data_IF_220339899781
#
_entry.id   IF_220339899781
#
_cell.length_a   1.000
_cell.length_b   1.000
_cell.length_c   1.000
_cell.angle_alpha   90.00
_cell.angle_beta   90.00
_cell.angle_gamma   90.00
#
_symmetry.space_group_name_H-M   'P 1'
#
loop_
_entity.id
_entity.type
_entity.pdbx_description
1 polymer ?
#
# COMPACT_ATOMS: atom_id res chain seq x y z
N UNK A 1 -16.77 -26.10 -39.12
CA UNK A 1 -15.59 -24.69 -38.93
C UNK A 1 -16.87 -23.71 -38.57
N UNK A 2 -16.52 -23.16 -37.47
CA UNK A 2 -16.84 -22.13 -36.75
C UNK A 2 -15.99 -20.94 -36.93
N UNK A 3 -15.92 -19.98 -38.10
CA UNK A 3 -15.20 -19.04 -37.69
C UNK A 3 -15.93 -18.05 -37.08
N UNK A 4 -15.06 -17.54 -35.73
CA UNK A 4 -15.04 -16.88 -34.88
C UNK A 4 -13.96 -16.16 -35.56
N UNK A 5 -14.57 -14.69 -35.96
CA UNK A 5 -14.12 -13.58 -36.57
C UNK A 5 -13.95 -12.52 -35.34
N UNK A 6 -12.78 -12.76 -34.63
CA UNK A 6 -12.63 -11.59 -33.50
C UNK A 6 -11.97 -10.46 -33.94
N UNK A 7 -13.04 -9.39 -34.15
CA UNK A 7 -13.02 -8.20 -34.38
C UNK A 7 -11.74 -7.69 -33.57
N UNK A 8 -10.68 -7.30 -34.06
CA UNK A 8 -9.60 -6.46 -33.09
C UNK A 8 -10.20 -5.08 -33.37
N UNK A 9 -10.40 -4.29 -31.83
CA UNK A 9 -10.65 -3.02 -31.90
C UNK A 9 -9.81 -2.31 -32.38
N UNK A 10 -9.59 -1.47 -33.47
CA UNK A 10 -9.33 -0.29 -33.88
C UNK A 10 -8.63 0.22 -33.15
N UNK A 11 -7.65 1.44 -32.69
CA UNK A 11 -6.95 2.53 -31.88
C UNK A 11 -7.15 1.70 -30.66
N UNK A 12 -6.21 1.92 -29.83
CA UNK A 12 -5.67 1.93 -28.85
C UNK A 12 -5.13 3.42 -28.06
N UNK A 13 -6.79 3.95 -28.46
CA UNK A 13 -6.66 5.50 -27.87
C UNK A 13 -7.76 5.44 -26.56
N UNK A 14 -7.28 6.11 -25.41
CA UNK A 14 -7.87 5.78 -24.64
C UNK A 14 -8.12 4.06 -23.72
N UNK A 15 -7.17 4.37 -22.58
CA UNK A 15 -6.65 3.23 -21.45
C UNK A 15 -8.74 3.13 -20.83
N UNK A 16 -9.68 2.61 -21.42
CA UNK A 16 -11.29 2.49 -20.89
C UNK A 16 -10.83 1.79 -19.56
N UNK A 17 -10.44 2.44 -18.64
CA UNK A 17 -10.63 2.07 -17.20
C UNK A 17 -12.07 0.87 -17.53
N UNK A 18 -11.66 -0.58 -16.79
CA UNK A 18 -12.80 -1.30 -16.64
C UNK A 18 -13.84 -0.96 -15.67
N UNK A 19 -13.54 0.48 -14.70
CA UNK A 19 -15.03 0.52 -13.69
C UNK A 19 -15.16 2.00 -14.12
N UNK A 20 -16.41 2.67 -13.72
CA UNK A 20 -17.09 3.85 -13.97
C UNK A 20 -16.40 4.79 -12.96
N UNK A 21 -15.77 6.12 -13.35
CA UNK A 21 -15.01 6.82 -12.50
C UNK A 21 -14.90 7.73 -13.42
N UNK A 22 -14.86 8.71 -12.52
CA UNK A 22 -14.95 10.38 -13.17
C UNK A 22 -13.72 11.32 -12.31
N UNK A 23 -13.00 11.72 -12.79
CA UNK A 23 -11.68 12.53 -12.17
C UNK A 23 -11.49 13.94 -12.11
N UNK A 24 -12.22 14.79 -11.82
CA UNK A 24 -11.88 16.23 -11.81
C UNK A 24 -11.24 16.78 -10.34
N UNK A 25 -10.88 17.74 -10.93
CA UNK A 25 -10.40 18.71 -9.83
C UNK A 25 -10.94 18.97 -8.59
N UNK A 26 -11.99 18.84 -8.32
CA UNK A 26 -12.38 18.79 -7.27
C UNK A 26 -12.90 17.19 -6.38
N UNK A 27 -12.73 16.70 -5.22
CA UNK A 27 -13.07 15.97 -4.66
C UNK A 27 -14.56 15.14 -4.69
N UNK A 28 -15.19 13.57 -5.36
CA UNK A 28 -16.40 13.67 -5.88
C UNK A 28 -16.93 12.08 -5.33
N UNK A 29 -17.52 11.67 -4.38
CA UNK A 29 -17.98 10.19 -4.51
C UNK A 29 -18.07 10.03 -5.59
N UNK A 30 -17.44 8.61 -5.34
CA UNK A 30 -16.97 7.32 -5.76
C UNK A 30 -18.02 6.03 -5.44
N UNK A 31 -18.89 5.66 -6.40
CA UNK A 31 -19.37 4.29 -6.04
C UNK A 31 -18.94 3.33 -7.15
N UNK A 32 -17.82 2.46 -7.11
CA UNK A 32 -17.36 1.28 -7.26
C UNK A 32 -18.41 0.30 -8.51
N UNK A 33 -18.06 0.49 -9.74
CA UNK A 33 -18.98 -0.31 -10.68
C UNK A 33 -18.02 -0.65 -11.99
N UNK A 34 -17.67 -1.64 -11.19
CA UNK A 34 -16.75 -2.82 -12.65
C UNK A 34 -17.62 -2.97 -13.27
N UNK A 35 -17.29 -3.62 -14.84
CA UNK A 35 -17.72 -3.49 -16.05
C UNK A 35 -18.12 -4.78 -15.99
N UNK A 36 -19.30 -5.14 -16.50
CA UNK A 36 -19.67 -6.99 -16.18
C UNK A 36 -19.16 -7.51 -16.93
N UNK A 37 -18.60 -6.99 -18.47
CA UNK A 37 -17.58 -7.50 -19.48
C UNK A 37 -16.84 -7.92 -19.11
N UNK A 38 -15.89 -7.20 -18.55
CA UNK A 38 -14.49 -7.33 -17.66
C UNK A 38 -14.97 -8.80 -17.17
N UNK A 39 -15.13 -8.76 -15.65
CA UNK A 39 -15.76 -9.41 -14.86
C UNK A 39 -16.43 -11.09 -15.48
N UNK A 40 -16.58 -11.36 -16.94
CA UNK A 40 -16.96 -12.45 -17.44
C UNK A 40 -15.67 -12.79 -18.51
N UNK A 41 -15.04 -11.52 -18.71
CA UNK A 41 -14.20 -12.16 -19.28
C UNK A 41 -12.73 -12.70 -18.16
N UNK A 42 -12.76 -11.94 -17.40
CA UNK A 42 -11.68 -12.51 -16.04
C UNK A 42 -12.45 -13.82 -15.69
N UNK A 43 -13.49 -14.31 -15.56
CA UNK A 43 -14.01 -15.55 -15.27
C UNK A 43 -13.28 -16.29 -15.92
N UNK A 44 -13.85 -16.17 -17.35
CA UNK A 44 -13.57 -17.09 -18.63
C UNK A 44 -11.60 -17.33 -18.52
N UNK A 45 -10.98 -16.29 -18.62
CA UNK A 45 -9.48 -16.76 -18.41
C UNK A 45 -9.38 -17.23 -17.24
N UNK A 46 -9.81 -17.14 -16.43
CA UNK A 46 -9.41 -17.50 -15.34
C UNK A 46 -9.64 -19.49 -15.27
N UNK A 47 -10.91 -19.87 -15.55
CA UNK A 47 -11.50 -21.28 -15.96
C UNK A 47 -10.74 -21.77 -17.15
N UNK A 48 -9.75 -20.91 -18.12
CA UNK A 48 -8.88 -21.39 -19.08
C UNK A 48 -7.23 -21.35 -19.07
N UNK A 49 -7.47 -21.27 -17.72
CA UNK A 49 -5.94 -21.14 -17.05
C UNK A 49 -5.17 -22.49 -17.10
N UNK A 50 -3.95 -22.45 -18.07
CA UNK A 50 -3.18 -23.43 -18.31
C UNK A 50 -2.38 -24.02 -17.33
N UNK A 51 -2.19 -25.10 -16.07
CA UNK A 51 -1.50 -25.46 -15.33
C UNK A 51 -0.23 -26.26 -16.00
N UNK A 52 1.03 -25.58 -15.39
CA UNK A 52 2.10 -26.24 -15.45
C UNK A 52 2.85 -27.56 -14.77
N UNK A 53 3.62 -28.06 -15.88
CA UNK A 53 3.95 -28.97 -15.06
C UNK A 53 4.74 -28.76 -13.48
N UNK A 54 4.92 -29.48 -12.48
CA UNK A 54 5.76 -29.04 -11.61
C UNK A 54 7.16 -30.67 -10.79
N UNK A 55 7.83 -29.81 -10.87
CA UNK A 55 9.20 -30.59 -10.17
C UNK A 55 8.53 -31.19 -8.93
N UNK A 56 8.24 -32.26 -8.67
CA UNK A 56 7.81 -32.99 -6.92
C UNK A 56 8.66 -32.42 -6.07
N UNK A 57 8.38 -32.27 -5.13
CA UNK A 57 9.14 -32.00 -3.58
C UNK A 57 9.71 -30.29 -3.73
N UNK A 58 9.11 -29.41 -4.35
CA UNK A 58 9.57 -28.06 -4.85
C UNK A 58 8.05 -27.17 -4.82
N UNK A 59 7.48 -27.65 -3.59
CA UNK A 59 6.41 -27.09 -3.69
C UNK A 59 6.74 -25.81 -2.87
N UNK A 60 6.13 -24.59 -3.18
CA UNK A 60 6.88 -23.20 -2.31
C UNK A 60 8.40 -22.87 -2.73
N UNK A 61 8.89 -23.76 -2.70
CA UNK A 61 10.24 -23.57 -3.08
C UNK A 61 10.69 -23.22 -4.54
N UNK A 62 10.39 -23.39 -5.99
CA UNK A 62 9.96 -23.06 -6.89
C UNK A 62 9.08 -22.08 -7.20
N UNK A 63 7.94 -21.74 -6.32
CA UNK A 63 6.72 -20.88 -6.44
C UNK A 63 5.53 -21.38 -5.79
N UNK A 64 4.25 -21.40 -6.13
CA UNK A 64 3.02 -21.76 -5.74
C UNK A 64 2.47 -23.10 -6.31
N UNK A 65 2.20 -23.73 -5.56
CA UNK A 65 2.10 -25.00 -6.22
C UNK A 65 0.92 -25.30 -7.08
N UNK A 66 1.48 -26.06 -8.25
CA UNK A 66 0.26 -26.37 -9.45
C UNK A 66 -0.93 -26.67 -8.89
N UNK A 67 -1.21 -27.53 -7.78
CA UNK A 67 -2.63 -27.77 -7.36
C UNK A 67 -3.02 -26.57 -6.48
N UNK A 68 -2.51 -25.95 -5.90
CA UNK A 68 -3.26 -24.68 -5.23
C UNK A 68 -4.13 -23.63 -6.66
N UNK A 69 -2.69 -23.44 -7.75
CA UNK A 69 -3.41 -22.48 -8.87
C UNK A 69 -4.17 -23.05 -9.64
N UNK A 70 -4.51 -24.38 -9.21
CA UNK A 70 -5.99 -25.58 -10.70
C UNK A 70 -7.29 -25.01 -9.56
N UNK A 71 -6.70 -24.78 -8.19
CA UNK A 71 -8.20 -24.99 -7.02
C UNK A 71 -8.67 -23.43 -7.29
N UNK A 72 -7.66 -22.67 -6.91
CA UNK A 72 -7.89 -21.49 -7.73
C UNK A 72 -8.45 -20.84 -8.59
N UNK A 73 -7.63 -21.43 -9.90
CA UNK A 73 -8.50 -21.34 -11.10
C UNK A 73 -9.83 -21.25 -11.43
N UNK A 74 -10.25 -22.84 -10.88
CA UNK A 74 -11.36 -23.52 -10.68
C UNK A 74 -12.39 -22.50 -9.34
N UNK A 75 -12.28 -22.43 -8.24
CA UNK A 75 -12.48 -21.19 -7.66
C UNK A 75 -13.10 -19.94 -7.69
N UNK A 76 -12.11 -19.52 -8.32
CA UNK A 76 -12.31 -17.63 -9.20
C UNK A 76 -13.74 -17.97 -10.55
N UNK A 77 -12.83 -18.69 -11.33
CA UNK A 77 -14.22 -18.93 -12.25
C UNK A 77 -15.59 -19.19 -12.01
N UNK A 78 -15.82 -20.05 -10.90
CA UNK A 78 -16.86 -21.11 -10.43
C UNK A 78 -18.01 -20.54 -9.19
N UNK A 79 -17.27 -20.26 -8.43
CA UNK A 79 -17.60 -19.64 -6.79
C UNK A 79 -17.27 -17.85 -6.70
N UNK A 80 -16.46 -17.82 -7.01
CA UNK A 80 -15.76 -16.20 -6.53
C UNK A 80 -17.16 -14.96 -7.13
N UNK A 81 -17.21 -14.51 -6.16
CA UNK A 81 -18.85 -13.30 -6.82
C UNK A 81 -17.95 -11.82 -6.86
N UNK A 82 -17.42 -11.37 -7.52
CA UNK A 82 -17.04 -9.60 -7.37
C UNK A 82 -18.03 -9.07 -7.47
N UNK A 83 -19.26 -9.64 -7.32
CA UNK A 83 -20.51 -7.92 -7.12
C UNK A 83 -20.79 -8.41 -5.91
N UNK A 84 -20.88 -9.55 -4.97
CA UNK A 84 -20.97 -9.36 -3.72
C UNK A 84 -19.60 -8.50 -2.87
N UNK A 85 -18.41 -8.97 -3.04
CA UNK A 85 -17.19 -7.82 -2.70
C UNK A 85 -17.79 -6.15 -2.71
N UNK A 86 -17.97 -6.28 -4.18
CA UNK A 86 -18.18 -4.62 -4.85
C UNK A 86 -19.45 -4.11 -3.90
N UNK A 87 -20.51 -4.62 -3.52
CA UNK A 87 -21.02 -3.80 -2.45
C UNK A 87 -20.99 -4.11 -1.08
N UNK A 88 -20.21 -4.74 -1.04
CA UNK A 88 -19.28 -4.85 0.42
C UNK A 88 -18.10 -3.57 0.88
N UNK A 89 -17.79 -3.62 -0.03
CA UNK A 89 -16.93 -1.79 -0.32
C UNK A 89 -17.39 -1.12 -0.55
N UNK A 90 -18.06 -0.94 -1.53
CA UNK A 90 -18.95 0.29 -1.49
C UNK A 90 -19.78 0.79 -0.32
N UNK A 91 -20.29 -0.51 0.85
CA UNK A 91 -20.91 0.00 2.16
C UNK A 91 -20.16 0.22 3.05
N UNK A 92 -18.83 -0.59 3.22
CA UNK A 92 -18.16 -0.08 4.12
C UNK A 92 -17.31 1.42 3.95
N UNK A 93 -16.68 1.75 2.64
CA UNK A 93 -15.81 2.63 2.34
C UNK A 93 -16.98 3.97 1.96
N UNK A 94 -16.10 5.13 2.23
CA UNK A 94 -16.40 6.35 1.34
C UNK A 94 -15.17 6.78 0.38
N UNK A 95 -15.47 6.15 -0.92
CA UNK A 95 -14.82 6.18 -1.71
C UNK A 95 -15.30 7.63 -2.57
N UNK A 96 -14.09 8.20 -2.89
CA UNK A 96 -13.50 9.57 -3.63
C UNK A 96 -12.66 9.30 -5.13
N UNK A 97 -13.03 10.60 -5.97
CA UNK A 97 -12.15 10.72 -7.09
C UNK A 97 -11.45 12.23 -6.86
N UNK A 98 -10.52 12.22 -7.34
CA UNK A 98 -10.02 13.75 -7.67
C UNK A 98 -8.36 13.57 -8.72
N UNK A 99 -8.39 14.86 -9.17
CA UNK A 99 -7.45 14.81 -10.15
C UNK A 99 -6.00 15.86 -9.09
N UNK A 100 -5.01 15.94 -8.89
CA UNK A 100 -4.23 16.32 -8.50
C UNK A 100 -3.24 16.93 -9.10
N UNK A 101 -2.04 17.42 -8.53
CA UNK A 101 -0.52 18.18 -9.45
C UNK A 101 0.49 17.69 -8.40
N UNK A 102 1.78 16.71 -9.60
CA UNK A 102 2.26 16.17 -8.41
C UNK A 102 3.87 16.99 -8.80
N UNK A 103 3.37 18.46 -8.77
CA UNK A 103 4.88 19.39 -8.81
C UNK A 103 5.41 19.66 -10.09
N UNK A 104 6.64 20.32 -9.88
CA UNK A 104 7.15 20.75 -11.65
C UNK A 104 7.65 19.53 -12.40
N UNK A 105 7.91 18.73 -11.93
CA UNK A 105 9.57 17.44 -12.35
C UNK A 105 8.12 16.96 -12.90
N UNK A 106 6.59 17.03 -13.16
CA UNK A 106 5.65 15.90 -13.22
C UNK A 106 4.61 17.33 -13.75
N UNK A 107 4.70 17.89 -14.56
CA UNK A 107 3.43 18.47 -15.27
C UNK A 107 2.20 18.13 -15.38
N UNK A 108 2.28 16.96 -15.63
CA UNK A 108 0.84 15.81 -15.75
C UNK A 108 -0.09 15.52 -15.02
N UNK A 109 -1.77 16.40 -14.84
CA UNK A 109 -2.42 15.84 -14.00
C UNK A 109 -2.53 14.15 -13.34
N UNK A 110 -2.74 14.53 -11.82
CA UNK A 110 -2.48 12.61 -11.36
C UNK A 110 -4.17 12.68 -10.85
N UNK A 111 -4.93 11.57 -11.65
CA UNK A 111 -6.07 11.36 -11.16
C UNK A 111 -5.83 10.22 -10.48
N UNK A 112 -6.63 10.35 -8.65
CA UNK A 112 -6.46 9.44 -7.71
C UNK A 112 -7.69 9.21 -7.34
N UNK A 113 -8.11 7.76 -6.83
CA UNK A 113 -8.86 6.97 -5.58
C UNK A 113 -8.56 7.38 -4.64
N UNK A 114 -9.64 7.62 -3.69
CA UNK A 114 -8.56 7.29 -2.60
C UNK A 114 -10.03 7.45 -1.22
N UNK A 115 -10.21 6.90 -0.55
CA UNK A 115 -11.18 6.79 0.64
C UNK A 115 -10.62 7.97 1.67
N UNK A 116 -11.87 8.58 2.69
CA UNK A 116 -11.79 9.27 3.30
C UNK A 116 -13.12 9.08 4.14
N UNK A 117 -12.48 8.30 5.31
CA UNK A 117 -13.35 8.48 6.62
C UNK A 117 -13.11 9.60 7.75
N UNK A 118 -13.83 10.26 7.96
CA UNK A 118 -14.17 11.49 9.16
C UNK A 118 -14.35 10.46 10.64
N UNK A 119 -13.42 11.01 11.51
CA UNK A 119 -13.80 11.50 12.96
C UNK A 119 -15.50 11.94 13.28
N UNK A 120 -16.09 11.20 14.07
CA UNK A 120 -16.87 12.48 14.45
C UNK A 120 -16.22 13.47 15.48
N UNK A 121 -15.21 13.00 16.15
CA UNK A 121 -14.32 14.25 17.29
C UNK A 121 -13.79 15.21 16.56
N UNK A 122 -13.83 16.26 16.94
CA UNK A 122 -13.33 17.77 17.01
C UNK A 122 -12.10 17.74 16.58
N UNK A 123 -11.46 17.17 17.85
CA UNK A 123 -9.81 16.87 18.31
C UNK A 123 -9.27 15.68 17.13
N UNK A 124 -9.88 15.06 15.94
CA UNK A 124 -9.44 14.34 15.65
C UNK A 124 -8.36 14.82 14.53
N UNK A 125 -7.18 14.06 14.47
CA UNK A 125 -5.53 14.22 14.08
C UNK A 125 -6.42 14.05 12.64
N UNK A 126 -5.99 14.55 11.15
CA UNK A 126 -5.39 14.09 9.91
C UNK A 126 -4.19 13.42 9.62
N UNK A 127 -5.02 12.22 9.29
CA UNK A 127 -4.15 10.73 8.74
C UNK A 127 -4.25 10.50 7.56
N UNK A 128 -2.66 11.40 7.05
CA UNK A 128 -2.37 10.23 5.46
C UNK A 128 -1.59 8.45 5.42
N UNK A 129 -2.77 7.77 5.30
CA UNK A 129 -2.66 6.14 5.07
C UNK A 129 -1.61 5.58 3.78
N UNK A 130 -0.75 5.59 3.84
CA UNK A 130 -0.47 5.23 2.66
C UNK A 130 0.01 3.32 2.41
N UNK A 131 -0.58 2.80 1.66
CA UNK A 131 -0.38 1.50 1.37
C UNK A 131 1.24 1.01 0.19
N UNK A 132 1.24 -0.07 0.10
CA UNK A 132 2.16 -0.39 -0.70
C UNK A 132 2.00 -1.45 -1.90
N UNK A 133 3.09 -2.07 -2.31
CA UNK A 133 2.62 -3.36 -3.06
C UNK A 133 3.15 -4.85 -2.29
N UNK A 134 1.66 -5.67 -3.29
CA UNK A 134 0.69 -5.54 -4.25
C UNK A 134 -0.76 -4.98 -3.33
N UNK A 135 -0.50 -4.18 -2.34
CA UNK A 135 -1.54 -3.60 -1.58
C UNK A 135 -2.33 -2.47 -2.41
N UNK A 136 -3.36 -2.27 -1.64
CA UNK A 136 -4.02 -0.79 -2.12
C UNK A 136 -4.98 -0.47 -1.08
N UNK A 137 -5.89 0.98 -1.47
CA UNK A 137 -6.31 1.55 -0.09
C UNK A 137 -7.56 0.39 0.74
N UNK A 138 -7.83 -0.75 0.47
CA UNK A 138 -7.85 -2.11 0.78
C UNK A 138 -7.34 -2.62 2.48
N UNK A 139 -5.87 -2.29 2.38
CA UNK A 139 -5.07 -2.57 3.47
C UNK A 139 -5.72 -1.79 4.86
N UNK A 140 -6.32 -0.52 4.97
CA UNK A 140 -6.69 -0.06 5.36
C UNK A 140 -8.51 -0.25 6.66
N UNK A 141 -8.99 -1.23 5.63
CA UNK A 141 -10.15 -2.15 5.47
C UNK A 141 -10.57 -2.21 6.98
N UNK A 142 -9.69 -3.07 7.72
CA UNK A 142 -9.79 -3.93 9.24
C UNK A 142 -9.22 -2.53 9.86
N UNK A 143 -8.73 -1.82 9.82
CA UNK A 143 -8.25 -1.17 10.96
C UNK A 143 -9.02 1.00 10.84
N UNK A 144 -9.34 1.11 9.78
CA UNK A 144 -10.24 2.26 9.86
C UNK A 144 -11.56 3.04 10.72
N UNK A 145 -11.91 2.00 11.29
CA UNK A 145 -13.12 2.07 12.13
C UNK A 145 -12.29 2.18 13.03
N UNK A 146 -11.50 1.57 13.96
CA UNK A 146 -10.52 1.64 14.96
C UNK A 146 -9.67 3.32 15.27
N UNK A 147 -9.68 3.66 13.95
CA UNK A 147 -8.51 5.03 13.72
C UNK A 147 -10.08 6.19 14.22
N UNK A 148 -10.75 6.34 13.25
CA UNK A 148 -11.72 7.04 13.49
C UNK A 148 -12.87 7.21 14.90
N UNK A 149 -12.86 5.81 15.06
CA UNK A 149 -13.44 5.81 16.19
C UNK A 149 -13.16 4.62 17.38
N UNK A 150 -11.72 5.69 17.93
CA UNK A 150 -11.48 4.70 18.74
C UNK A 150 -11.86 4.10 20.37
N UNK A 151 -12.02 3.02 20.57
CA UNK A 151 -12.89 2.45 21.63
C UNK A 151 -12.74 3.49 23.38
N UNK A 152 -11.82 4.20 23.16
CA UNK A 152 -11.94 4.86 24.27
C UNK A 152 -11.76 6.71 24.06
N UNK A 153 -12.01 7.84 24.12
CA UNK A 153 -11.90 8.91 24.18
C UNK A 153 -10.47 9.76 24.73
N UNK A 154 -9.91 8.90 25.23
CA UNK A 154 -8.61 9.44 26.10
C UNK A 154 -7.42 8.91 24.50
N UNK A 155 -8.02 8.16 23.62
CA UNK A 155 -6.96 7.42 22.47
C UNK A 155 -7.41 8.66 21.64
N UNK A 156 -5.88 9.34 20.87
CA UNK A 156 -6.25 10.14 19.69
C UNK A 156 -7.16 9.43 18.64
N UNK A 157 -8.18 9.68 18.15
CA UNK A 157 -8.84 9.81 16.69
C UNK A 157 -8.38 10.44 15.83
N UNK A 158 -8.66 9.62 14.70
CA UNK A 158 -8.54 10.44 13.39
C UNK A 158 -9.13 10.55 12.10
N UNK A 159 -9.05 11.53 11.39
CA UNK A 159 -9.87 11.83 9.76
C UNK A 159 -8.42 10.94 9.16
N UNK A 160 -9.17 9.96 8.48
CA UNK A 160 -8.21 8.90 7.36
C UNK A 160 -8.41 9.21 5.77
N UNK A 161 -7.44 9.26 5.27
CA UNK A 161 -7.34 9.51 3.76
C UNK A 161 -6.56 8.20 3.47
N UNK A 162 -6.73 7.77 2.80
CA UNK A 162 -6.23 6.71 1.91
C UNK A 162 -6.28 6.44 0.72
N UNK A 163 -5.19 7.10 -0.10
CA UNK A 163 -5.44 7.00 -1.84
C UNK A 163 -4.78 5.64 -2.00
N UNK A 164 -5.42 5.08 -3.05
CA UNK A 164 -4.28 3.89 -3.88
C UNK A 164 -3.26 4.97 -4.67
N UNK A 165 -2.22 4.64 -4.74
CA UNK A 165 -1.23 5.03 -5.27
C UNK A 165 -1.71 4.91 -7.14
N UNK A 166 -0.84 6.06 -7.55
CA UNK A 166 -1.03 5.88 -9.19
C UNK A 166 -0.81 4.51 -9.92
N UNK A 167 -1.64 3.66 -10.11
CA UNK A 167 -1.50 2.25 -10.84
C UNK A 167 -1.66 1.17 -9.87
N UNK A 168 -2.41 1.92 -9.32
CA UNK A 168 -2.89 0.34 -7.80
C UNK A 168 -4.19 0.92 -8.06
N UNK A 169 -5.53 -0.30 -7.65
CA UNK A 169 -6.96 -0.29 -6.89
C UNK A 169 -7.40 0.84 -8.14
N UNK A 170 -7.87 1.75 -7.58
CA UNK A 170 -8.90 2.51 -8.57
C UNK A 170 -8.06 4.08 -9.11
N UNK A 171 -7.20 4.05 -8.39
CA UNK A 171 -6.00 5.60 -9.35
C UNK A 171 -5.67 4.58 -10.53
N UNK A 172 -6.11 5.32 -11.50
CA UNK A 172 -5.14 5.47 -12.87
C UNK A 172 -3.89 5.41 -13.40
N UNK A 173 -3.26 4.34 -13.53
CA UNK A 173 -1.79 4.22 -13.92
C UNK A 173 -1.23 5.36 -14.83
N UNK A 174 -0.13 5.95 -14.53
CA UNK A 174 0.58 7.51 -15.03
C UNK A 174 1.00 6.98 -16.76
N UNK A 175 0.43 7.38 -17.59
CA UNK A 175 0.62 7.54 -18.93
C UNK A 175 2.05 8.24 -19.41
N UNK A 176 2.62 8.32 -18.26
CA UNK A 176 3.69 9.13 -18.91
C UNK A 176 4.70 9.30 -17.86
N UNK A 177 5.70 8.56 -18.40
CA UNK A 177 7.26 8.86 -17.33
C UNK A 177 7.12 9.90 -16.61
N UNK A 178 8.16 9.44 -15.36
CA UNK A 178 8.69 10.25 -14.25
C UNK A 178 7.47 10.26 -13.22
N UNK A 179 6.70 9.76 -12.98
CA UNK A 179 5.70 9.76 -11.67
C UNK A 179 6.55 8.46 -11.00
N UNK A 180 7.87 9.19 -10.26
CA UNK A 180 8.15 8.51 -9.23
C UNK A 180 7.47 8.71 -7.90
N UNK A 181 8.01 8.37 -7.33
CA UNK A 181 7.72 7.90 -5.51
C UNK A 181 7.82 9.78 -4.51
N UNK A 182 8.67 10.29 -5.14
CA UNK A 182 9.13 11.40 -4.91
C UNK A 182 7.41 12.61 -5.22
N UNK A 183 7.33 12.34 -7.13
CA UNK A 183 6.25 12.95 -7.29
C UNK A 183 4.73 12.28 -7.00
N UNK A 184 4.96 11.13 -6.84
CA UNK A 184 3.55 10.64 -5.54
C UNK A 184 3.47 11.14 -3.99
N UNK A 185 4.33 11.39 -3.76
CA UNK A 185 4.65 12.22 -2.42
C UNK A 185 3.72 13.87 -2.32
N UNK A 186 4.03 14.38 -3.39
CA UNK A 186 3.72 15.20 -3.77
C UNK A 186 2.22 15.90 -4.48
N UNK A 187 2.15 14.64 -5.45
CA UNK A 187 0.21 13.89 -5.54
C UNK A 187 -0.33 14.18 -4.22
N UNK A 188 -0.16 13.50 -3.39
CA UNK A 188 -0.29 13.64 -2.00
C UNK A 188 -0.72 14.22 -1.06
N UNK A 189 0.59 14.82 -0.81
CA UNK A 189 0.21 16.19 -0.12
C UNK A 189 -0.16 17.15 -0.99
N UNK A 190 -0.55 17.50 -2.12
CA UNK A 190 -2.09 18.34 -2.97
C UNK A 190 -2.79 18.00 -2.69
N UNK A 191 -3.35 16.33 -2.32
CA UNK A 191 -4.46 15.65 -1.80
C UNK A 191 -4.68 16.74 -0.65
N UNK A 192 -3.91 16.60 0.28
CA UNK A 192 -4.36 16.64 1.81
C UNK A 192 -4.73 18.39 1.75
N UNK A 193 -4.28 18.54 0.73
CA UNK A 193 -4.36 20.55 0.95
C UNK A 193 -5.49 20.51 0.41
N UNK A 194 -6.38 19.44 -0.79
CA UNK A 194 -7.47 20.02 -1.59
C UNK A 194 -8.23 19.67 -0.37
N UNK A 195 -8.13 18.66 0.50
CA UNK A 195 -9.41 18.08 1.62
C UNK A 195 -8.89 19.55 2.47
N UNK A 196 -8.35 20.53 2.73
CA UNK A 196 -7.97 21.64 3.75
C UNK A 196 -7.02 20.89 5.08
N UNK A 197 -6.34 20.08 4.65
CA UNK A 197 -5.85 19.33 5.93
C UNK A 197 -4.00 19.97 6.20
N UNK A 198 -4.00 21.07 6.03
CA UNK A 198 -2.55 22.00 5.74
C UNK A 198 -1.74 21.28 6.46
N UNK A 199 -1.91 20.53 7.79
CA UNK A 199 -0.88 19.76 8.62
C UNK A 199 -1.72 18.89 8.91
N UNK A 200 -0.45 17.12 8.62
CA UNK A 200 -1.52 16.17 9.06
C UNK A 200 -0.17 14.85 9.27
N UNK A 201 -0.27 13.90 9.80
CA UNK A 201 0.50 12.68 10.18
C UNK A 201 0.55 12.16 8.75
N UNK A 202 1.37 10.91 8.88
CA UNK A 202 1.53 9.65 8.20
C UNK A 202 1.87 8.58 8.95
N UNK A 203 0.79 7.25 8.02
CA UNK A 203 1.42 5.94 8.92
C UNK A 203 1.28 5.20 6.87
N UNK A 204 2.35 4.72 7.36
CA UNK A 204 2.49 3.62 6.02
C UNK A 204 3.33 2.65 5.98
N UNK A 205 3.54 1.47 5.40
CA UNK A 205 4.35 0.13 5.14
C UNK A 205 5.25 0.47 3.62
N UNK A 206 6.12 -0.42 3.35
CA UNK A 206 6.39 -0.75 2.30
C UNK A 206 6.76 0.69 1.09
N UNK A 207 6.38 0.36 0.16
CA UNK A 207 6.07 1.87 -0.76
C UNK A 207 5.50 2.80 -0.60
N UNK A 208 4.64 3.33 0.40
CA UNK A 208 3.83 4.15 1.50
C UNK A 208 4.95 4.65 2.35
N UNK A 209 6.06 3.90 3.03
CA UNK A 209 6.89 4.37 3.86
C UNK A 209 7.88 5.02 3.40
N UNK A 210 8.27 4.57 2.50
CA UNK A 210 9.08 5.17 1.26
C UNK A 210 8.82 6.94 0.88
N UNK A 211 7.15 6.62 0.39
CA UNK A 211 7.03 7.82 -0.11
C UNK A 211 6.81 9.04 1.34
N UNK A 212 6.24 8.47 2.24
CA UNK A 212 6.70 9.48 3.38
C UNK A 212 7.79 10.11 4.22
N UNK A 213 9.00 9.28 3.56
CA UNK A 213 10.20 9.50 4.16
C UNK A 213 10.70 10.83 3.20
N UNK A 214 10.33 10.44 1.73
CA UNK A 214 10.43 11.76 1.14
C UNK A 214 9.79 12.93 1.54
N UNK A 215 8.26 12.68 1.36
CA UNK A 215 7.05 13.56 1.60
C UNK A 215 7.66 14.61 3.46
N UNK A 216 8.78 13.81 4.40
CA UNK A 216 8.77 14.47 5.38
C UNK A 216 10.35 15.44 5.26
N UNK A 217 11.18 15.36 4.15
CA UNK A 217 11.66 16.12 3.34
C UNK A 217 11.61 17.09 2.84
N UNK A 218 10.27 17.21 1.97
CA UNK A 218 9.69 18.14 0.90
C UNK A 218 8.77 19.07 1.87
N UNK A 219 8.04 18.37 2.49
CA UNK A 219 6.87 19.25 3.49
C UNK A 219 6.93 18.99 4.56
N UNK A 220 8.02 20.00 5.11
CA UNK A 220 8.55 19.46 6.35
C UNK A 220 7.51 20.20 7.54
N UNK A 221 6.43 21.06 7.32
CA UNK A 221 5.27 21.87 7.91
C UNK A 221 4.23 21.40 8.09
N UNK A 222 3.71 20.71 6.99
CA UNK A 222 2.59 19.42 6.27
C UNK A 222 2.50 18.30 6.97
N UNK A 223 3.57 17.30 6.70
CA UNK A 223 3.81 16.28 7.45
C UNK A 223 4.11 16.29 8.91
N UNK A 224 3.84 16.24 9.94
CA UNK A 224 3.98 16.73 11.37
C UNK A 224 5.07 15.82 11.80
N UNK A 225 4.31 14.86 11.72
CA UNK A 225 5.34 13.29 11.98
C UNK A 225 4.97 11.90 11.23
N UNK A 226 5.66 10.70 11.29
CA UNK A 226 5.02 9.48 11.04
C UNK A 226 5.60 8.68 11.02
N UNK A 227 4.52 7.04 11.18
CA UNK A 227 4.84 5.82 11.79
C UNK A 227 4.85 4.83 10.74
N UNK A 228 5.73 4.48 10.33
CA UNK A 228 6.35 3.26 9.93
C UNK A 228 6.29 1.80 10.22
N UNK A 229 5.24 1.11 9.32
CA UNK A 229 5.98 -0.56 9.88
C UNK A 229 7.17 -1.43 8.61
N UNK A 230 7.48 -0.85 7.56
CA UNK A 230 8.56 -0.58 7.29
C UNK A 230 9.79 0.42 7.30
N UNK A 231 10.02 0.45 7.99
CA UNK A 231 11.21 1.31 7.86
C UNK A 231 12.93 0.98 8.20
N UNK A 232 13.07 0.32 6.05
CA UNK A 232 13.80 0.08 6.29
C UNK A 232 15.37 1.04 6.05
N UNK A 233 16.48 -0.05 6.52
CA UNK A 233 18.25 0.82 6.80
C UNK A 233 18.57 -0.71 6.23
N UNK A 234 19.70 -0.36 4.86
CA UNK A 234 20.66 -1.15 4.68
C UNK A 234 21.82 -1.31 5.62
N UNK A 235 22.80 -2.14 6.10
CA UNK A 235 24.21 -2.16 6.68
C UNK A 235 24.58 -1.58 5.45
N UNK A 236 25.56 -0.88 6.36
CA UNK A 236 26.86 0.15 6.00
C UNK A 236 28.09 -0.73 5.67
N UNK A 237 28.85 -0.08 4.97
CA UNK A 237 30.26 -0.78 4.59
C UNK A 237 31.04 -1.42 6.16
N UNK A 238 31.32 -0.49 7.51
CA UNK A 238 31.51 -0.35 8.83
C UNK A 238 30.59 -1.67 9.32
N UNK A 239 29.17 -1.87 9.12
CA UNK A 239 28.69 -2.54 9.36
C UNK A 239 28.57 -4.25 9.50
N UNK A 240 29.28 -4.40 7.50
CA UNK A 240 29.73 -5.34 7.00
C UNK A 240 30.74 -5.54 7.31
N UNK A 241 31.79 -5.06 7.80
CA UNK A 241 32.89 -5.66 8.35
C UNK A 241 33.24 -5.64 9.80
N UNK A 242 32.65 -4.93 10.68
CA UNK A 242 32.03 -5.59 12.04
C UNK A 242 31.02 -6.90 12.08
N UNK A 243 30.12 -7.32 10.87
CA UNK A 243 29.90 -8.54 11.00
C UNK A 243 30.45 -9.50 10.85
N UNK A 244 31.52 -9.53 9.88
CA UNK A 244 33.04 -10.30 9.07
C UNK A 244 33.70 -10.76 10.38
N UNK A 245 33.70 -9.79 11.22
CA UNK A 245 34.26 -10.07 12.47
C UNK A 245 33.54 -10.40 13.48
N UNK A 246 32.40 -10.57 13.30
CA UNK A 246 31.46 -11.33 14.47
C UNK A 246 31.36 -9.94 16.18
N UNK A 247 31.83 -9.07 15.71
CA UNK A 247 31.20 -7.94 16.40
C UNK A 247 30.33 -6.85 16.21
N UNK A 248 29.20 -7.57 15.88
CA UNK A 248 27.81 -6.78 15.61
C UNK A 248 26.96 -7.49 16.87
N UNK A 249 26.30 -6.40 17.05
CA UNK A 249 24.75 -6.68 17.89
C UNK A 249 23.76 -8.07 17.68
N UNK A 250 23.03 -8.82 18.57
CA UNK A 250 22.10 -9.60 17.78
C UNK A 250 21.08 -8.64 16.54
N UNK A 251 20.89 -8.25 17.12
CA UNK A 251 19.58 -7.52 15.89
C UNK A 251 20.55 -7.44 14.48
N UNK A 252 21.67 -6.45 14.52
CA UNK A 252 22.65 -6.53 13.48
C UNK A 252 22.97 -8.13 12.83
N UNK A 253 23.30 -8.67 13.77
CA UNK A 253 23.53 -9.87 13.16
C UNK A 253 22.63 -10.80 12.35
N UNK A 254 21.32 -10.57 12.86
CA UNK A 254 20.43 -11.22 12.34
C UNK A 254 19.69 -10.60 10.69
N UNK A 255 19.69 -9.39 11.20
CA UNK A 255 19.34 -8.46 9.72
C UNK A 255 20.64 -8.81 8.28
N UNK A 256 21.47 -8.41 9.10
CA UNK A 256 22.53 -9.22 7.98
C UNK A 256 22.50 -10.43 7.53
N UNK A 257 21.75 -11.45 8.19
CA UNK A 257 21.97 -12.85 8.30
C UNK A 257 20.55 -12.89 6.89
N UNK A 258 19.70 -12.60 7.19
CA UNK A 258 18.48 -12.61 7.05
C UNK A 258 18.49 -11.75 5.22
N UNK A 259 19.31 -10.46 4.66
CA UNK A 259 19.53 -9.75 3.76
C UNK A 259 20.54 -10.72 3.10
N UNK A 260 21.47 -11.93 3.70
CA UNK A 260 22.55 -12.76 2.71
C UNK A 260 21.59 -13.63 2.72
N UNK A 261 20.20 -14.36 3.53
CA UNK A 261 19.88 -15.49 3.21
C UNK A 261 19.08 -15.61 1.77
N UNK A 262 20.54 -16.68 0.89
CA UNK A 262 19.05 -17.41 -0.41
C UNK A 262 17.87 -17.16 -0.39
N UNK A 263 17.21 -18.30 0.34
CA UNK A 263 15.63 -18.16 0.43
C UNK A 263 15.01 -17.11 0.45
N UNK A 264 15.69 -16.11 1.30
CA UNK A 264 15.56 -14.70 1.25
C UNK A 264 15.35 -13.73 0.00
N UNK A 265 16.54 -13.88 -0.76
CA UNK A 265 16.72 -13.52 -1.96
C UNK A 265 15.69 -13.22 -2.86
N UNK A 266 14.63 -14.43 -2.94
CA UNK A 266 13.71 -14.89 -3.59
C UNK A 266 12.53 -13.05 -3.80
N UNK A 267 12.57 -12.74 -2.25
CA UNK A 267 11.85 -11.23 -2.08
C UNK A 267 12.25 -10.30 -2.47
N UNK A 268 13.58 -10.53 -3.53
CA UNK A 268 14.05 -9.29 -4.44
C UNK A 268 13.77 -9.49 -5.68
N UNK A 269 13.72 -10.66 -6.00
CA UNK A 269 14.28 -11.63 -7.47
C UNK A 269 12.95 -10.42 -8.14
N UNK A 270 11.67 -10.53 -7.75
CA UNK A 270 10.77 -10.00 -8.45
C UNK A 270 10.69 -8.17 -8.01
N UNK A 271 11.25 -7.46 -7.60
CA UNK A 271 11.82 -6.16 -7.73
C UNK A 271 12.49 -6.00 -8.72
N UNK A 272 13.89 -6.87 -9.14
CA UNK A 272 14.65 -6.37 -10.17
C UNK A 272 13.71 -6.47 -11.23
N UNK A 273 12.96 -7.80 -11.89
CA UNK A 273 12.36 -7.69 -12.93
C UNK A 273 11.17 -7.19 -12.88
N UNK A 274 10.86 -6.34 -12.36
CA UNK A 274 9.33 -5.06 -11.92
C UNK A 274 10.65 -3.98 -12.17
N UNK A 275 11.87 -3.66 -11.73
CA UNK A 275 12.63 -2.62 -11.72
C UNK A 275 13.45 -2.42 -13.27
N UNK A 276 13.51 -3.16 -14.15
CA UNK A 276 14.18 -3.74 -14.86
C UNK A 276 13.21 -3.48 -16.53
N UNK A 277 12.40 -4.70 -16.23
CA UNK A 277 11.33 -4.63 -17.55
C UNK A 277 9.70 -5.19 -17.00
N UNK A 278 9.34 -3.84 -16.68
CA UNK A 278 7.80 -3.99 -15.81
C UNK A 278 6.92 -4.20 -16.95
N UNK A 279 6.93 -3.62 -18.12
CA UNK A 279 5.74 -3.95 -19.56
C UNK A 279 5.81 -5.18 -19.74
N UNK A 280 7.19 -6.46 -19.90
CA UNK A 280 7.33 -7.20 -20.38
C UNK A 280 7.09 -8.61 -19.62
N UNK A 281 7.22 -8.26 -18.14
CA UNK A 281 6.09 -9.06 -17.04
C UNK A 281 5.04 -9.17 -17.20
N UNK A 282 4.38 -7.92 -17.15
CA UNK A 282 2.97 -7.35 -17.27
C UNK A 282 2.11 -7.64 -18.11
N UNK A 283 2.70 -8.16 -19.30
CA UNK A 283 2.13 -8.75 -20.88
C UNK A 283 1.31 -9.82 -20.16
N UNK A 284 2.17 -10.92 -19.72
CA UNK A 284 1.84 -12.12 -19.40
C UNK A 284 0.38 -12.40 -17.98
N UNK A 285 0.95 -11.52 -16.94
CA UNK A 285 -0.04 -10.94 -15.75
C UNK A 285 -1.34 -10.59 -16.23
N UNK A 286 -1.51 -9.52 -16.82
CA UNK A 286 -2.87 -8.82 -17.39
C UNK A 286 -3.56 -9.85 -18.48
N UNK A 287 -2.99 -10.46 -18.49
CA UNK A 287 -3.36 -11.83 -19.49
C UNK A 287 -3.83 -13.08 -18.73
N UNK A 288 -3.40 -13.36 -17.55
CA UNK A 288 -3.89 -14.31 -17.03
C UNK A 288 -4.02 -13.81 -14.88
N UNK A 289 -5.30 -13.92 -14.82
CA UNK A 289 -5.56 -13.25 -13.77
C UNK A 289 -5.13 -14.51 -12.61
N UNK A 290 -5.21 -15.81 -12.69
CA UNK A 290 -4.36 -16.53 -11.58
C UNK A 290 -2.83 -16.64 -11.86
N UNK A 291 -2.78 -15.88 -12.92
CA UNK A 291 -0.74 -16.07 -12.70
C UNK A 291 -0.51 -14.56 -11.89
N UNK A 292 -1.35 -13.33 -12.33
CA UNK A 292 -0.99 -12.36 -11.34
C UNK A 292 -1.35 -12.80 -9.66
N UNK A 293 -2.62 -13.35 -9.69
CA UNK A 293 -2.46 -14.05 -8.35
C UNK A 293 -1.89 -14.84 -7.77
N UNK A 294 -0.94 -15.62 -8.29
CA UNK A 294 0.11 -15.98 -7.76
C UNK A 294 1.61 -15.62 -7.94
N UNK A 295 2.16 -14.75 -9.13
CA UNK A 295 2.69 -13.94 -8.72
C UNK A 295 2.89 -13.25 -7.24
N UNK A 296 1.53 -12.41 -6.48
CA UNK A 296 1.64 -11.61 -5.95
C UNK A 296 1.53 -12.47 -4.55
N UNK A 297 1.01 -13.56 -4.59
CA UNK A 297 0.93 -14.31 -3.23
C UNK A 297 2.04 -14.68 -3.00
N UNK A 298 3.36 -14.93 -3.66
CA UNK A 298 4.30 -15.35 -2.76
C UNK A 298 5.17 -14.54 -2.11
N UNK A 299 5.28 -13.66 -2.67
CA UNK A 299 5.85 -12.37 -1.78
C UNK A 299 4.51 -12.02 -0.29
N UNK A 300 3.58 -12.19 -0.20
CA UNK A 300 2.54 -12.09 0.43
C UNK A 300 2.87 -12.83 1.91
N UNK A 301 2.49 -14.25 1.13
CA UNK A 301 2.90 -15.42 2.53
C UNK A 301 3.85 -15.53 2.95
N UNK A 302 5.53 -14.68 2.28
CA UNK A 302 6.67 -14.94 2.72
C UNK A 302 6.66 -13.73 3.69
N UNK A 303 5.90 -12.61 3.61
CA UNK A 303 5.87 -11.24 4.38
C UNK A 303 5.01 -11.57 5.61
N UNK A 304 4.23 -12.52 5.49
CA UNK A 304 2.91 -12.28 6.66
C UNK A 304 3.42 -13.79 7.20
N UNK A 305 3.92 -14.59 7.87
CA UNK A 305 4.30 -15.63 8.52
C UNK A 305 3.19 -15.97 9.53
N UNK A 306 2.32 -16.91 9.53
CA UNK A 306 1.54 -17.55 10.51
C UNK A 306 0.24 -17.01 10.25
N UNK A 307 -0.11 -15.81 8.89
CA UNK A 307 -1.10 -16.05 8.26
C UNK A 307 -1.84 -16.61 7.35
N UNK A 308 -3.29 -17.09 7.44
CA UNK A 308 -3.76 -18.14 6.43
C UNK A 308 -4.49 -17.46 5.26
N UNK A 309 -3.95 -17.13 4.10
CA UNK A 309 -4.92 -16.46 3.34
C UNK A 309 -6.28 -17.39 2.79
N UNK A 310 -6.86 -16.88 2.91
CA UNK A 310 -8.41 -17.46 1.95
C UNK A 310 -8.39 -17.37 0.70
N UNK A 311 -8.78 -18.18 -0.05
CA UNK A 311 -8.90 -17.79 -1.16
C UNK A 311 -9.57 -16.70 -1.95
N UNK A 312 -10.87 -16.32 -1.24
CA UNK A 312 -11.92 -15.39 -1.84
C UNK A 312 -11.13 -13.91 -1.26
N UNK A 313 -10.53 -13.85 -0.31
CA UNK A 313 -9.52 -12.67 -0.01
C UNK A 313 -8.54 -12.73 -0.83
N UNK A 314 -7.44 -13.68 -1.74
CA UNK A 314 -6.49 -13.70 -2.21
C UNK A 314 -7.42 -13.12 -3.37
N UNK A 315 -8.16 -13.77 -3.81
CA UNK A 315 -9.04 -13.41 -5.37
C UNK A 315 -9.23 -11.85 -5.20
N UNK A 316 -10.01 -11.29 -4.10
CA UNK A 316 -9.91 -10.15 -3.83
C UNK A 316 -8.95 -9.23 -3.84
N UNK A 317 -7.35 -9.27 -3.29
CA UNK A 317 -6.52 -8.54 -3.58
C UNK A 317 -6.14 -8.66 -4.61
N UNK A 318 -6.15 -9.74 -5.39
CA UNK A 318 -5.81 -9.90 -7.15
C UNK A 318 -6.69 -8.70 -7.69
N UNK A 319 -8.18 -9.07 -7.72
CA UNK A 319 -8.58 -8.50 -8.29
C UNK A 319 -8.97 -7.00 -8.54
N UNK A 320 -8.73 -6.17 -7.34
CA UNK A 320 -8.30 -4.98 -6.79
C UNK A 320 -7.07 -4.22 -7.73
N UNK A 321 -5.75 -4.79 -7.79
CA UNK A 321 -5.22 -4.31 -8.74
C UNK A 321 -5.35 -5.12 -10.43
N UNK A 322 -6.01 -5.99 -10.56
CA UNK A 322 -6.26 -6.79 -11.75
C UNK A 322 -7.15 -5.94 -12.33
N UNK A 323 -8.31 -5.28 -12.39
CA UNK A 323 -9.10 -4.11 -12.58
C UNK A 323 -9.01 -3.44 -13.87
N UNK A 324 -7.41 -2.84 -13.21
CA UNK A 324 -6.92 -1.48 -14.71
C UNK A 324 -5.32 -2.62 -15.01
N UNK A 325 -5.37 -3.68 -14.74
CA UNK A 325 -4.12 -4.47 -15.03
C UNK A 325 -2.73 -3.95 -13.93
N UNK A 326 -1.96 -5.09 -13.92
CA UNK A 326 -0.59 -4.48 -12.71
C UNK A 326 0.39 -3.88 -13.23
N UNK A 327 0.09 -3.74 -14.48
CA UNK A 327 1.34 -2.83 -14.86
C UNK A 327 1.59 -1.34 -14.55
N UNK A 328 1.01 -0.87 -14.39
CA UNK A 328 0.79 0.41 -12.54
C UNK A 328 1.49 0.47 -11.67
N UNK A 329 1.22 -0.77 -10.86
CA UNK A 329 1.60 -0.77 -9.87
C UNK A 329 3.22 -1.48 -9.87
N UNK A 330 3.52 -2.40 -10.47
CA UNK A 330 4.64 -2.53 -11.16
C UNK A 330 5.97 -1.66 -11.65
N UNK A 331 5.25 -1.20 -12.55
CA UNK A 331 6.26 0.24 -12.92
C UNK A 331 6.42 1.21 -11.93
N UNK A 332 5.70 1.22 -11.01
CA UNK A 332 6.38 1.91 -9.77
C UNK A 332 7.76 1.40 -9.34
N UNK A 333 8.15 0.41 -8.80
CA UNK A 333 9.98 0.04 -8.90
C UNK A 333 10.65 0.13 -9.77
N UNK A 334 10.19 0.37 -11.13
CA UNK A 334 11.47 0.97 -12.05
C UNK A 334 11.32 2.95 -11.71
N UNK A 335 10.88 3.26 -11.11
CA UNK A 335 10.65 4.73 -11.20
C UNK A 335 11.72 5.02 -9.63
N UNK A 336 11.30 3.65 -8.34
CA UNK A 336 11.89 3.79 -7.02
C UNK A 336 13.34 3.73 -7.47
N UNK A 337 13.57 2.70 -8.22
CA UNK A 337 15.39 2.42 -8.61
C UNK A 337 15.71 3.21 -9.32
N UNK A 338 15.22 4.30 -10.23
CA UNK A 338 15.51 5.59 -10.70
C UNK A 338 16.06 6.81 -9.87
N UNK A 339 15.39 6.85 -8.71
CA UNK A 339 15.70 7.39 -7.87
C UNK A 339 16.35 7.01 -6.59
N UNK A 340 16.71 5.97 -6.43
CA UNK A 340 17.80 5.31 -5.90
C UNK A 340 17.03 4.93 -4.61
N UNK A 341 15.96 4.77 -4.61
CA UNK A 341 15.10 4.50 -3.19
C UNK A 341 15.10 3.14 -2.92
N UNK A 342 15.24 2.10 -4.10
CA UNK A 342 15.57 0.90 -3.47
C UNK A 342 16.75 0.63 -3.35
N UNK A 343 17.79 1.26 -3.52
CA UNK A 343 19.03 1.53 -3.05
C UNK A 343 19.47 2.10 -1.57
N UNK A 344 18.39 2.52 -0.92
CA UNK A 344 17.93 3.02 0.41
C UNK A 344 18.79 4.50 0.56
N UNK A 345 18.27 5.49 -0.73
CA UNK A 345 19.04 6.51 -0.65
C UNK A 345 17.95 7.30 -0.11
N UNK A 346 18.09 7.66 1.25
CA UNK A 346 16.77 8.54 1.58
C UNK A 346 17.62 9.68 2.02
N UNK A 347 16.49 11.30 2.15
CA UNK A 347 16.77 12.37 3.21
C UNK A 347 16.51 11.74 4.82
N UNK A 348 17.47 12.70 5.53
CA UNK A 348 17.19 12.48 6.89
C UNK A 348 15.49 13.02 7.07
N UNK A 349 15.03 12.01 7.77
CA UNK A 349 13.95 12.54 8.21
C UNK A 349 13.93 13.20 9.67
N UNK A 350 13.49 14.32 9.99
CA UNK A 350 13.85 15.26 11.05
C UNK A 350 12.22 15.46 12.07
N UNK A 351 11.28 14.76 11.03
CA UNK A 351 10.71 14.99 12.08
C UNK A 351 10.61 13.85 12.56
N UNK A 352 9.66 13.75 13.68
CA UNK A 352 9.03 12.37 14.47
C UNK A 352 8.71 11.06 14.01
N UNK A 353 9.72 10.25 14.21
CA UNK A 353 9.47 8.92 12.96
C UNK A 353 8.77 8.11 14.56
N UNK A 354 7.85 7.62 14.16
CA UNK A 354 7.66 6.32 15.46
C UNK A 354 7.64 4.94 14.44
N UNK A 355 8.69 3.81 14.12
CA UNK A 355 8.77 2.82 14.30
C UNK A 355 8.13 1.61 14.68
N UNK A 356 7.51 0.57 13.81
CA UNK A 356 7.01 -0.54 14.56
C UNK A 356 7.16 -1.32 13.72
N UNK A 357 7.72 -2.82 14.07
CA UNK A 357 8.05 -4.19 13.47
C UNK A 357 7.24 -5.12 13.57
N UNK A 358 6.79 -5.76 12.87
CA UNK A 358 6.51 -7.50 13.05
C UNK A 358 6.87 -8.49 12.43
N UNK A 359 6.96 -9.30 12.66
CA UNK A 359 7.61 -10.44 12.61
C UNK A 359 7.17 -11.24 10.93
N UNK A 360 8.59 -11.41 10.21
CA UNK A 360 8.53 -11.87 8.79
C UNK A 360 8.59 -10.53 8.17
N UNK A 361 8.27 -9.69 8.46
CA UNK A 361 8.69 -7.93 7.57
C UNK A 361 10.15 -8.18 6.99
N UNK A 362 10.73 -7.65 6.39
CA UNK A 362 11.94 -7.45 5.55
C UNK A 362 12.74 -6.48 7.03
N UNK A 363 12.09 -5.94 7.72
CA UNK A 363 12.74 -4.93 8.37
C UNK A 363 13.16 -4.79 9.73
N UNK A 364 11.90 -6.30 9.92
CA UNK A 364 11.72 -6.96 11.44
C UNK A 364 13.01 -6.52 12.38
N UNK A 365 14.32 -7.01 11.85
CA UNK A 365 15.67 -7.03 12.94
C UNK A 365 16.37 -5.68 12.44
N UNK A 366 16.35 -4.86 12.03
CA UNK A 366 16.57 -3.19 11.44
C UNK A 366 16.90 -2.96 13.05
N UNK A 367 18.11 -2.53 13.38
CA UNK A 367 18.43 -2.47 15.07
C UNK A 367 17.82 -0.65 14.88
N UNK A 368 17.56 -0.20 16.06
CA UNK A 368 16.89 1.02 16.67
C UNK A 368 18.55 2.13 15.68
N UNK A 369 19.82 1.70 16.09
CA UNK A 369 21.03 2.68 15.81
C UNK A 369 20.86 3.03 14.12
N UNK A 370 20.47 1.83 13.37
CA UNK A 370 20.26 2.09 11.80
C UNK A 370 19.45 2.93 11.29
N UNK A 371 17.94 2.96 12.33
CA UNK A 371 17.13 3.49 11.76
C UNK A 371 17.33 4.93 12.09
N UNK A 372 17.61 5.51 13.26
CA UNK A 372 18.49 6.83 13.86
C UNK A 372 19.41 7.60 12.91
N UNK A 373 20.20 6.56 12.49
CA UNK A 373 20.80 7.13 10.75
C UNK A 373 20.19 7.56 10.03
N UNK A 374 19.18 7.42 9.58
CA UNK A 374 17.96 7.98 8.55
C UNK A 374 17.17 8.81 9.43
N UNK A 375 16.79 8.78 10.24
CA UNK A 375 15.46 9.32 10.81
C UNK A 375 15.38 9.71 12.35
N UNK A 376 14.74 11.03 13.08
CA UNK A 376 14.44 11.32 14.29
C UNK A 376 13.52 10.48 14.78
N UNK A 377 13.87 9.03 15.31
CA UNK A 377 13.07 7.54 16.00
C UNK A 377 12.58 8.56 17.39
N UNK A 378 11.49 8.68 17.49
CA UNK A 378 11.11 9.19 19.14
C UNK A 378 10.29 8.09 19.33
N UNK A 379 9.80 7.29 18.71
CA UNK A 379 9.22 5.70 19.03
C UNK A 379 9.53 4.61 18.68
N UNK A 380 9.96 3.51 19.07
CA UNK A 380 10.18 2.32 18.59
C UNK A 380 9.61 0.98 19.56
N UNK A 381 8.84 0.06 18.44
CA UNK A 381 8.21 -1.25 19.19
C UNK A 381 8.65 -2.01 18.21
N UNK A 382 8.77 -3.61 18.46
CA UNK A 382 9.36 -4.24 17.86
C UNK A 382 8.08 -5.83 18.94
N UNK A 383 7.56 -6.01 17.56
CA UNK A 383 6.19 -7.07 18.44
C UNK A 383 7.04 -8.61 18.75
N UNK A 384 6.45 -9.46 19.56
CA UNK A 384 7.33 -10.47 19.68
C UNK A 384 6.69 -11.32 18.42
N UNK A 385 7.60 -12.42 18.05
CA UNK A 385 7.25 -13.00 16.68
C UNK A 385 5.95 -13.68 16.88
N UNK A 386 5.43 -14.25 18.35
CA UNK A 386 3.89 -14.76 17.84
C UNK A 386 2.87 -13.63 17.51
N UNK A 387 3.41 -12.49 17.80
CA UNK A 387 2.06 -11.87 17.16
C UNK A 387 1.89 -11.39 15.81
N UNK A 388 1.14 -12.22 15.23
CA UNK A 388 0.93 -11.96 13.74
C UNK A 388 0.76 -10.75 13.27
N UNK A 389 1.14 -10.32 11.94
CA UNK A 389 1.45 -8.81 11.75
C UNK A 389 1.82 -9.32 10.28
N UNK A 390 2.95 -8.96 10.21
CA UNK A 390 4.07 -9.20 8.96
C UNK A 390 3.82 -7.92 8.50
N UNK A 391 4.04 -7.90 7.08
CA UNK A 391 4.07 -6.87 6.44
C UNK A 391 2.80 -6.61 6.33
N UNK A 392 1.64 -6.84 6.19
CA UNK A 392 0.18 -6.05 6.03
C UNK A 392 -0.33 -6.26 7.66
N UNK A 393 0.19 -5.16 8.44
CA UNK A 393 -0.45 -5.44 9.75
C UNK A 393 -1.47 -4.52 9.95
N UNK A 394 -1.60 -3.77 9.18
CA UNK A 394 -3.20 -2.80 9.06
C UNK A 394 -4.76 -4.10 9.02
N UNK A 395 -3.88 -4.65 8.01
CA UNK A 395 -5.20 -5.92 7.49
C UNK A 395 -4.95 -7.07 8.57
N UNK A 396 -3.91 -7.71 8.71
CA UNK A 396 -4.07 -8.14 9.44
C UNK A 396 -4.38 -8.76 11.00
N UNK A 397 -3.33 -7.58 11.91
CA UNK A 397 -3.50 -7.51 12.78
C UNK A 397 -3.75 -5.76 13.38
N UNK A 398 -5.37 -5.13 12.64
CA UNK A 398 -5.49 -3.95 12.53
C UNK A 398 -5.48 -3.34 14.21
N UNK A 399 -5.61 -4.39 15.18
CA UNK A 399 -5.68 -3.72 16.39
C UNK A 399 -4.11 -3.58 17.44
N UNK A 400 -3.10 -4.57 16.65
CA UNK A 400 -1.98 -4.17 17.47
C UNK A 400 -1.01 -2.54 16.35
N UNK A 401 -1.47 -2.68 15.66
CA UNK A 401 -1.54 -1.44 14.78
C UNK A 401 -1.90 0.19 14.91
N UNK A 402 -3.35 -0.11 15.52
CA UNK A 402 -3.96 0.79 16.16
C UNK A 402 -3.50 1.27 17.60
N UNK A 403 -3.42 0.31 18.11
CA UNK A 403 -2.05 0.45 19.51
C UNK A 403 -0.63 0.95 19.36
N UNK A 404 -0.27 0.71 18.60
CA UNK A 404 1.35 1.91 18.13
C UNK A 404 0.74 2.99 17.63
N UNK A 405 -0.65 3.33 16.89
CA UNK A 405 -0.99 4.55 16.72
C UNK A 405 -1.13 5.18 17.77
N UNK A 406 -1.87 4.89 18.67
CA UNK A 406 -2.01 5.75 19.71
C UNK A 406 -1.48 5.77 20.48
N UNK A 407 -0.30 4.92 21.19
CA UNK A 407 0.87 5.30 21.71
C UNK A 407 2.04 5.99 21.38
N UNK A 408 1.82 6.08 20.13
CA UNK A 408 3.02 7.13 19.09
C UNK A 408 2.17 8.51 19.29
N UNK A 409 0.97 8.58 18.86
CA UNK A 409 0.53 10.31 18.41
C UNK A 409 -0.33 10.24 19.68
N UNK A 410 -0.61 9.77 20.34
CA UNK A 410 -1.57 9.95 22.00
C UNK A 410 -0.07 10.82 22.98
N UNK A 411 1.17 10.38 22.38
CA UNK A 411 1.93 10.85 23.52
C UNK A 411 2.49 12.14 22.52
N UNK A 412 1.80 13.63 22.60
CA UNK A 412 1.95 15.29 21.94
C UNK A 412 3.59 15.24 22.03
N UNK A 413 4.76 15.34 23.11
CA UNK A 413 5.81 15.79 23.12
C UNK A 413 6.23 15.20 22.33
N UNK A 414 6.30 13.74 21.91
CA UNK A 414 7.31 12.80 21.08
C UNK A 414 6.92 12.79 19.51
N UNK A 415 5.67 12.79 19.88
CA UNK A 415 5.36 12.66 18.06
C UNK A 415 5.05 14.41 17.42
N UNK A 416 4.80 15.60 18.15
CA UNK A 416 4.62 16.60 18.10
C UNK A 416 2.99 16.56 17.40
N UNK A 417 2.27 15.92 17.78
CA UNK A 417 0.63 15.57 17.82
C UNK A 417 -0.24 16.74 18.64
N UNK A 418 0.51 17.40 19.41
CA UNK A 418 -0.30 18.38 20.24
C UNK A 418 -0.49 19.95 19.34
N UNK A 419 0.25 19.81 18.20
CA UNK A 419 -0.33 21.06 17.19
C UNK A 419 -1.50 20.73 17.10
N UNK A 420 -2.06 19.82 16.42
CA UNK A 420 -3.54 19.65 16.30
C UNK A 420 -4.61 19.91 17.08
N UNK A 421 -4.53 19.16 18.56
CA UNK A 421 -5.12 20.22 19.97
C UNK A 421 -5.15 21.57 20.07
N UNK A 422 -3.95 21.84 19.65
CA UNK A 422 -3.94 24.10 19.69
C UNK A 422 -4.36 24.26 18.69
N UNK A 423 -4.63 23.95 17.36
CA UNK A 423 -5.79 23.99 16.22
C UNK A 423 -6.70 23.88 16.23
N UNK A 424 -6.99 23.06 16.85
CA UNK A 424 -8.54 22.98 17.62
C UNK A 424 -9.61 23.53 18.44
N UNK A 425 -8.67 24.35 19.51
CA UNK A 425 -9.37 24.74 20.68
C UNK A 425 -8.84 26.67 19.84
N UNK A 426 -8.49 26.79 18.56
CA UNK A 426 -8.28 27.84 18.09
C UNK A 426 -9.38 27.81 17.13
N UNK A 427 -9.45 26.71 16.09
CA UNK A 427 -10.94 26.94 15.32
C UNK A 427 -12.24 27.51 15.81
N UNK A 428 -12.85 28.52 15.62
CA UNK A 428 -14.07 28.79 15.48
C UNK A 428 -15.26 28.01 15.74
N UNK A 429 -16.37 27.84 16.53
CA UNK A 429 -17.02 26.64 16.73
C UNK A 429 -17.97 26.52 15.46
N UNK A 430 -17.41 26.93 14.35
CA UNK A 430 -17.87 26.87 13.30
C UNK A 430 -18.24 25.86 11.85
N UNK A 431 -18.31 24.68 12.27
CA UNK A 431 -18.19 23.68 11.22
C UNK A 431 -19.68 23.03 10.99
N UNK A 432 -20.33 23.19 9.79
CA UNK A 432 -21.52 22.96 9.59
C UNK A 432 -21.91 21.63 9.96
N UNK A 433 -22.37 20.26 10.68
CA UNK A 433 -22.90 19.36 11.24
C UNK A 433 -22.92 18.98 10.00
N UNK A 434 -22.19 17.84 9.34
CA UNK A 434 -22.85 17.55 7.92
C UNK A 434 -24.13 17.51 7.61
N UNK A 435 -25.02 17.68 6.87
CA UNK A 435 -25.73 17.64 5.88
C UNK A 435 -25.73 16.22 5.81
N UNK A 436 -26.85 15.47 6.34
CA UNK A 436 -27.08 14.28 6.31
C UNK A 436 -27.87 13.97 4.43
N UNK A 437 -26.78 13.15 3.65
CA UNK A 437 -27.12 13.21 2.30
C UNK A 437 -27.60 11.45 2.72
N UNK A 438 -28.81 11.70 3.42
CA UNK A 438 -29.44 10.43 2.88
C UNK A 438 -30.99 11.04 2.09
N UNK A 439 -31.25 10.59 0.75
CA UNK A 439 -32.02 11.49 0.25
C UNK A 439 -31.60 12.26 -0.92
N UNK A 440 -31.05 11.21 -2.05
CA UNK A 440 -31.52 11.72 -3.80
C UNK A 440 -30.33 10.75 -4.07
#
# INVERSE_FOLDING_TARGET
MVHFSLAIPATLTEHSLNFVANFSNQPRPLIVKVHDSFLLETKAKAALTRITTQVEGMEFVDGVPANNVSDWARHWSTVYDWRKVEDELNSKFRHFTTTVQAGDNYTYPVPLHFIHHRSPRHDAIPLLFLHGWPGTFHEVGNIVDLLTNPPNTSLPAFHVVAPDLPGFGFSPAPTHAGLGLREMGQSFNSLMMQLNYSRYVGQGGDIGSHILRLMAADFPVSLVSMLSNLFSVSPNATDLERYAKHETSPDETAQISLLKNPDFSWTKAYWDIEASAPLQVSIGLTDSPVGWMAWQYMGMRMLSPGYDWGVDELITWSMLNYIQGPYGGIRSYKEAKREGVLDGNFPYVAQPVGVVQYFGDAAYYTPLEWTQRQGNISFYSRKAPHVVGGHFPAYINPRALAEDCWAFWGNESRSGSGIFLREALLAPAWFPQGSNVRDQ
#
